data_IF_830082005200
#
_entry.id   IF_830082005200
#
_cell.length_a   1.000
_cell.length_b   1.000
_cell.length_c   1.000
_cell.angle_alpha   90.00
_cell.angle_beta   90.00
_cell.angle_gamma   90.00
#
_symmetry.space_group_name_H-M   'P 1'
#
loop_
_entity.id
_entity.type
_entity.pdbx_description
1 polymer ?
#
# COMPACT_ATOMS: atom_id res chain seq x y z
N UNK A 1 17.13 -10.36 -11.34
CA UNK A 1 17.62 -9.63 -12.47
C UNK A 1 17.40 -8.23 -12.31
N UNK A 2 18.13 -7.12 -12.43
CA UNK A 2 18.37 -5.73 -12.06
C UNK A 2 18.34 -5.20 -13.67
N UNK A 3 17.27 -4.08 -13.40
CA UNK A 3 17.11 -2.77 -14.29
C UNK A 3 17.75 -1.54 -13.85
N UNK A 4 18.54 -0.99 -14.64
CA UNK A 4 18.61 0.28 -14.82
C UNK A 4 18.15 1.33 -16.10
N UNK A 5 16.99 2.09 -15.90
CA UNK A 5 16.72 2.38 -17.08
C UNK A 5 16.24 4.27 -16.61
N UNK A 6 17.25 5.40 -17.96
CA UNK A 6 17.31 6.88 -17.51
C UNK A 6 16.69 7.21 -18.80
N UNK A 7 15.63 8.67 -18.99
CA UNK A 7 15.87 8.91 -20.17
C UNK A 7 14.76 8.68 -21.30
N UNK A 8 13.16 8.18 -20.78
CA UNK A 8 12.86 6.99 -21.80
C UNK A 8 11.18 7.73 -21.57
N UNK A 9 10.80 8.18 -22.24
CA UNK A 9 9.20 8.18 -22.49
C UNK A 9 7.69 6.88 -22.11
N UNK A 10 8.67 5.79 -22.67
CA UNK A 10 7.96 4.75 -22.26
C UNK A 10 8.62 3.88 -21.91
N UNK A 11 8.19 2.74 -20.82
CA UNK A 11 8.24 1.38 -20.92
C UNK A 11 7.49 0.74 -20.34
N UNK A 12 7.42 -0.20 -21.27
CA UNK A 12 5.98 -1.79 -20.83
C UNK A 12 6.91 -2.93 -20.45
N UNK A 13 6.48 -3.59 -19.29
CA UNK A 13 6.77 -4.91 -19.07
C UNK A 13 5.65 -5.47 -18.98
N UNK A 14 4.65 -6.73 -20.09
CA UNK A 14 3.46 -7.55 -19.74
C UNK A 14 3.87 -8.88 -19.49
N UNK A 15 3.94 -9.28 -18.63
CA UNK A 15 4.17 -11.01 -18.55
C UNK A 15 2.58 -11.63 -18.52
N UNK A 16 2.59 -12.33 -19.22
CA UNK A 16 0.87 -13.20 -19.23
C UNK A 16 1.31 -14.61 -18.08
N UNK A 17 2.41 -15.08 -17.83
CA UNK A 17 2.54 -16.10 -16.63
C UNK A 17 3.67 -16.13 -16.40
N UNK A 18 3.90 -15.70 -14.98
CA UNK A 18 5.89 -16.34 -14.59
C UNK A 18 5.19 -17.18 -13.48
N UNK A 19 5.94 -18.48 -13.26
CA UNK A 19 6.36 -19.62 -12.56
C UNK A 19 7.75 -19.87 -12.35
N UNK A 20 8.25 -19.86 -10.91
CA UNK A 20 9.17 -19.54 -10.69
C UNK A 20 9.40 -20.08 -9.26
N UNK A 21 10.63 -20.73 -8.53
CA UNK A 21 10.57 -21.18 -7.09
C UNK A 21 10.67 -19.72 -6.94
N UNK A 22 11.49 -18.88 -7.21
CA UNK A 22 12.03 -17.92 -6.51
C UNK A 22 11.87 -16.53 -7.87
N UNK A 23 11.78 -14.87 -7.39
CA UNK A 23 11.52 -14.26 -8.43
C UNK A 23 12.33 -13.31 -7.56
N UNK A 24 13.90 -12.12 -8.07
CA UNK A 24 14.56 -11.71 -7.26
C UNK A 24 14.35 -10.33 -8.46
N UNK A 25 13.91 -9.12 -8.18
CA UNK A 25 14.07 -8.35 -9.00
C UNK A 25 14.30 -6.57 -8.24
N UNK A 26 15.36 -5.93 -9.37
CA UNK A 26 15.63 -4.55 -8.95
C UNK A 26 15.39 -3.78 -9.91
N UNK A 27 14.84 -2.54 -9.62
CA UNK A 27 14.15 -1.52 -10.38
C UNK A 27 15.30 -0.34 -10.05
N UNK A 28 15.75 0.65 -10.84
CA UNK A 28 16.59 1.93 -10.74
C UNK A 28 15.94 2.99 -11.86
N UNK A 29 14.79 4.04 -12.14
CA UNK A 29 14.32 4.27 -13.16
C UNK A 29 14.44 6.02 -12.53
N UNK A 30 15.08 6.49 -13.47
CA UNK A 30 14.81 7.87 -12.85
C UNK A 30 14.29 8.88 -14.84
N UNK A 31 13.98 9.56 -14.57
CA UNK A 31 12.98 10.23 -16.02
C UNK A 31 12.44 9.65 -17.17
N UNK A 32 11.57 9.48 -16.06
CA UNK A 32 10.85 8.41 -17.50
C UNK A 32 9.06 9.06 -17.34
N UNK A 33 8.56 9.25 -18.61
CA UNK A 33 7.23 9.76 -18.55
C UNK A 33 6.30 8.77 -18.06
N UNK A 34 6.53 7.56 -18.66
CA UNK A 34 5.47 6.71 -18.38
C UNK A 34 5.89 4.66 -18.26
N UNK A 35 5.71 4.21 -17.14
CA UNK A 35 6.05 2.81 -16.88
C UNK A 35 5.19 1.81 -16.45
N UNK A 36 4.67 1.11 -17.00
CA UNK A 36 3.90 0.28 -16.66
C UNK A 36 4.60 -1.63 -16.78
N UNK A 37 4.00 -2.18 -15.54
CA UNK A 37 4.34 -3.42 -15.11
C UNK A 37 3.22 -3.77 -15.30
N UNK A 38 2.50 -5.22 -16.08
CA UNK A 38 1.62 -5.53 -15.97
C UNK A 38 1.68 -7.45 -15.57
N UNK A 39 1.16 -7.99 -14.72
CA UNK A 39 1.57 -9.17 -14.57
C UNK A 39 0.11 -9.87 -14.57
N UNK A 40 -0.63 -11.03 -15.08
CA UNK A 40 -1.65 -11.24 -15.61
C UNK A 40 -1.52 -12.68 -14.34
N UNK A 41 -0.31 -13.67 -14.61
CA UNK A 41 -0.64 -14.84 -13.49
C UNK A 41 0.92 -14.80 -12.98
N UNK A 42 0.86 -14.54 -11.90
CA UNK A 42 2.42 -14.98 -10.93
C UNK A 42 1.99 -15.57 -9.77
N UNK A 43 2.74 -16.90 -9.86
CA UNK A 43 3.24 -18.12 -9.11
C UNK A 43 4.25 -18.70 -8.73
N UNK A 44 4.63 -18.18 -7.45
CA UNK A 44 6.21 -18.34 -6.88
C UNK A 44 6.31 -18.71 -5.21
N UNK A 45 7.22 -19.81 -4.97
CA UNK A 45 7.13 -20.05 -3.33
C UNK A 45 7.82 -18.23 -2.74
N UNK A 46 8.87 -17.69 -2.97
CA UNK A 46 8.72 -16.30 -2.78
C UNK A 46 9.49 -15.31 -3.90
N UNK A 47 8.99 -14.03 -3.78
CA UNK A 47 8.99 -12.56 -4.49
C UNK A 47 9.94 -11.72 -3.64
N UNK A 48 11.11 -11.09 -4.19
CA UNK A 48 11.84 -10.02 -3.50
C UNK A 48 11.80 -9.02 -4.45
N UNK A 49 11.19 -7.75 -4.64
CA UNK A 49 10.84 -6.57 -5.66
C UNK A 49 11.54 -5.39 -4.59
N UNK A 50 12.98 -4.59 -5.12
CA UNK A 50 12.55 -3.14 -4.43
C UNK A 50 12.66 -2.14 -6.10
N UNK A 51 12.34 -1.22 -5.59
CA UNK A 51 11.74 -0.28 -6.87
C UNK A 51 13.04 0.83 -6.20
N UNK A 52 13.43 1.88 -6.66
CA UNK A 52 13.97 3.21 -6.55
C UNK A 52 13.86 3.62 -8.08
N UNK A 53 12.69 5.04 -7.61
CA UNK A 53 12.02 5.48 -9.08
C UNK A 53 12.21 7.16 -8.77
N UNK A 54 12.59 8.04 -9.46
CA UNK A 54 13.00 9.67 -9.50
C UNK A 54 12.20 9.82 -10.71
N UNK A 55 11.56 11.14 -10.68
CA UNK A 55 11.45 11.69 -11.78
C UNK A 55 10.14 11.33 -12.82
N UNK A 56 9.24 10.12 -12.17
CA UNK A 56 8.46 9.81 -13.14
C UNK A 56 6.87 10.37 -13.45
N UNK A 57 6.36 10.59 -14.61
CA UNK A 57 5.01 11.38 -14.57
C UNK A 57 3.73 10.27 -14.89
N UNK A 58 3.96 9.14 -14.65
CA UNK A 58 3.47 8.05 -14.42
C UNK A 58 4.08 6.44 -14.61
N UNK A 59 4.01 5.70 -13.22
CA UNK A 59 3.93 4.56 -12.65
C UNK A 59 2.70 3.19 -12.60
N UNK A 60 2.74 2.44 -13.26
CA UNK A 60 1.38 1.47 -12.74
C UNK A 60 2.14 0.14 -12.73
N UNK A 61 1.70 -0.40 -11.98
CA UNK A 61 1.90 -2.11 -11.37
C UNK A 61 0.71 -2.87 -10.96
N UNK A 62 0.51 -3.22 -12.22
CA UNK A 62 -0.69 -4.12 -12.24
C UNK A 62 -0.77 -5.50 -11.98
N UNK A 63 -1.22 -6.29 -11.20
CA UNK A 63 -1.32 -7.95 -10.83
C UNK A 63 -2.63 -8.35 -10.76
N UNK A 64 -2.80 -9.40 -11.87
CA UNK A 64 -4.36 -10.16 -11.77
C UNK A 64 -4.36 -10.81 -10.77
N UNK A 65 -3.40 -12.24 -11.14
CA UNK A 65 -3.64 -13.34 -10.52
C UNK A 65 -2.05 -13.36 -9.40
N UNK A 66 -1.75 -13.47 -8.51
CA UNK A 66 -0.61 -13.59 -7.57
C UNK A 66 -0.48 -14.34 -5.83
N UNK A 67 0.06 -15.75 -6.23
CA UNK A 67 -0.21 -16.75 -5.11
C UNK A 67 1.00 -17.16 -5.11
N UNK A 68 1.48 -16.80 -3.98
CA UNK A 68 2.88 -16.89 -3.22
C UNK A 68 3.10 -17.36 -1.99
N UNK A 69 3.40 -18.03 -1.28
CA UNK A 69 4.15 -17.94 0.08
C UNK A 69 5.00 -16.68 0.79
N UNK A 70 5.53 -16.32 0.17
CA UNK A 70 6.18 -15.19 0.92
C UNK A 70 6.38 -13.66 -0.10
N UNK A 71 6.03 -12.76 0.13
CA UNK A 71 6.05 -11.21 -0.65
C UNK A 71 6.96 -10.46 -0.33
N UNK A 72 8.14 -10.07 -0.20
CA UNK A 72 8.50 -8.74 0.15
C UNK A 72 8.79 -7.74 -1.17
N UNK A 73 8.42 -6.48 -0.84
CA UNK A 73 8.30 -5.35 -1.81
C UNK A 73 8.64 -4.68 -0.98
N UNK A 74 9.76 -3.40 -1.35
CA UNK A 74 10.44 -1.98 -1.01
C UNK A 74 10.05 -1.33 -2.39
N UNK A 75 9.80 -0.11 -1.93
CA UNK A 75 9.62 1.11 -3.02
C UNK A 75 10.18 2.49 -2.11
N UNK A 76 11.33 3.05 -3.00
CA UNK A 76 11.66 4.21 -2.69
C UNK A 76 11.10 5.06 -3.72
N UNK A 77 10.57 6.37 -3.90
CA UNK A 77 9.41 6.84 -4.97
C UNK A 77 10.26 7.88 -4.71
N UNK A 78 10.48 9.24 -5.74
CA UNK A 78 10.21 10.65 -5.26
C UNK A 78 10.15 11.55 -6.75
N UNK A 79 9.37 12.14 -6.77
CA UNK A 79 8.84 13.49 -8.00
C UNK A 79 8.28 12.29 -8.85
N UNK A 80 7.10 12.17 -7.84
CA UNK A 80 6.15 10.92 -9.43
C UNK A 80 4.45 12.29 -9.21
N UNK A 81 4.55 12.25 -10.22
CA UNK A 81 3.15 12.78 -10.68
C UNK A 81 1.60 11.97 -10.43
N UNK A 82 2.00 10.71 -10.97
CA UNK A 82 1.07 9.53 -10.47
C UNK A 82 1.97 8.09 -10.67
N UNK A 83 2.11 7.58 -9.01
CA UNK A 83 1.96 6.27 -8.86
C UNK A 83 0.57 5.16 -8.71
N UNK A 84 0.58 3.82 -9.13
CA UNK A 84 -0.98 3.44 -9.19
C UNK A 84 -0.16 1.70 -8.85
N UNK A 85 -0.98 1.03 -7.85
CA UNK A 85 -0.37 -0.14 -7.73
C UNK A 85 -1.65 -0.91 -7.61
N UNK A 86 -2.35 -1.58 -8.36
CA UNK A 86 -3.14 -1.89 -8.26
C UNK A 86 -3.48 -3.76 -8.39
N UNK A 87 -4.10 -4.35 -7.52
CA UNK A 87 -4.07 -5.80 -7.21
C UNK A 87 -5.82 -6.69 -7.63
N UNK A 88 -5.61 -6.83 -9.01
CA UNK A 88 -7.16 -6.81 -9.41
C UNK A 88 -8.07 -8.13 -9.34
N UNK A 89 -6.95 -8.98 -8.98
CA UNK A 89 -8.13 -10.00 -8.80
C UNK A 89 -8.07 -11.28 -7.61
N UNK A 90 -6.83 -11.45 -7.39
CA UNK A 90 -6.71 -12.44 -6.04
C UNK A 90 -5.01 -12.26 -5.71
N UNK A 91 -5.04 -11.89 -4.18
CA UNK A 91 -3.72 -12.20 -3.18
C UNK A 91 -3.96 -13.36 -2.82
N UNK A 92 -3.29 -14.55 -2.85
CA UNK A 92 -3.26 -15.54 -2.08
C UNK A 92 -1.40 -16.03 -1.07
N UNK A 93 -1.33 -15.48 -0.32
CA UNK A 93 -0.24 -15.23 0.01
C UNK A 93 0.09 -15.74 2.16
N UNK A 94 0.99 -16.82 1.98
CA UNK A 94 1.07 -16.56 3.49
C UNK A 94 1.61 -14.88 4.37
N UNK A 95 2.20 -14.96 3.70
CA UNK A 95 3.13 -13.29 4.40
C UNK A 95 3.08 -12.42 3.51
N UNK A 96 2.81 -11.15 3.71
CA UNK A 96 3.44 -9.77 2.52
C UNK A 96 4.04 -8.83 3.84
N UNK A 97 5.14 -8.68 3.16
CA UNK A 97 5.99 -7.23 3.64
C UNK A 97 5.82 -6.37 2.75
N UNK A 98 5.77 -4.85 2.99
CA UNK A 98 6.38 -3.68 1.65
C UNK A 98 5.96 -3.04 2.56
N UNK A 99 6.97 -1.86 2.15
CA UNK A 99 7.84 -0.40 2.88
C UNK A 99 7.50 0.16 1.93
N UNK A 100 7.03 1.42 1.48
CA UNK A 100 6.82 2.43 1.08
C UNK A 100 8.18 3.80 1.49
N UNK A 101 8.92 4.40 1.31
CA UNK A 101 9.51 5.45 1.40
C UNK A 101 8.92 6.25 -0.08
N UNK A 102 7.93 7.62 0.20
CA UNK A 102 7.71 8.21 -1.22
C UNK A 102 7.72 10.26 -0.58
N UNK A 103 8.50 10.27 -1.48
CA UNK A 103 8.27 11.93 -1.30
C UNK A 103 7.95 13.08 -2.78
N UNK A 104 7.36 13.70 -2.66
CA UNK A 104 6.85 14.61 -3.51
C UNK A 104 5.73 13.87 -4.32
N UNK A 105 4.86 13.69 -4.24
CA UNK A 105 4.03 12.64 -5.15
C UNK A 105 2.59 13.52 -4.94
N UNK A 106 2.24 13.73 -6.36
CA UNK A 106 0.94 14.37 -6.80
C UNK A 106 -0.12 13.40 -6.76
N UNK A 107 0.08 12.14 -6.91
CA UNK A 107 -1.17 10.99 -6.56
C UNK A 107 -0.43 9.94 -6.68
N UNK A 108 -0.73 8.93 -5.18
CA UNK A 108 -0.61 7.58 -4.96
C UNK A 108 -2.02 6.85 -5.02
N UNK A 109 -2.04 5.52 -5.09
CA UNK A 109 -2.82 4.91 -5.38
C UNK A 109 -2.72 3.63 -4.99
N UNK A 110 -3.38 2.70 -3.74
CA UNK A 110 -2.50 1.69 -3.79
C UNK A 110 -4.15 0.64 -3.52
N UNK A 111 -4.59 -0.30 -4.89
CA UNK A 111 -5.95 -0.84 -4.51
C UNK A 111 -5.78 -1.87 -4.62
N UNK A 112 -6.47 -2.92 -3.96
CA UNK A 112 -6.86 -4.66 -3.87
C UNK A 112 -8.11 -4.95 -3.97
N UNK A 113 -8.45 -5.58 -4.60
CA UNK A 113 -9.51 -6.18 -4.62
C UNK A 113 -9.96 -7.46 -3.88
N UNK A 114 -9.31 -8.20 -3.39
CA UNK A 114 -9.15 -9.30 -2.84
C UNK A 114 -7.59 -10.05 -2.05
N UNK A 115 -7.52 -10.01 -1.04
CA UNK A 115 -6.68 -10.15 -0.22
C UNK A 115 -7.04 -11.46 0.86
N UNK A 116 -6.28 -12.34 0.61
CA UNK A 116 -6.60 -13.15 1.61
C UNK A 116 -5.65 -13.98 2.06
N UNK A 117 -4.63 -13.71 2.92
CA UNK A 117 -3.85 -13.94 3.72
C UNK A 117 -3.15 -14.68 5.19
N UNK A 118 -2.41 -15.20 5.62
CA UNK A 118 -1.93 -15.34 6.75
C UNK A 118 -1.18 -13.82 7.81
N UNK A 119 -0.70 -13.22 7.15
CA UNK A 119 0.12 -11.88 7.98
C UNK A 119 0.67 -10.94 6.83
N UNK A 120 -0.21 -9.68 7.06
CA UNK A 120 0.33 -8.84 6.49
C UNK A 120 1.05 -7.65 6.92
N UNK A 121 2.18 -7.15 7.02
CA UNK A 121 2.91 -6.20 7.41
C UNK A 121 3.29 -5.21 6.24
N UNK A 122 2.66 -3.66 6.44
CA UNK A 122 2.52 -2.71 6.19
C UNK A 122 3.59 -1.70 6.58
N UNK A 123 4.60 -0.83 5.91
CA UNK A 123 5.25 0.26 6.37
C UNK A 123 5.13 1.43 5.56
N UNK A 124 4.94 2.99 5.49
CA UNK A 124 4.44 3.86 4.76
C UNK A 124 5.32 4.87 5.64
N UNK A 125 6.40 5.15 5.04
CA UNK A 125 6.98 6.35 5.04
C UNK A 125 6.69 7.55 4.56
N UNK A 126 5.71 8.83 4.64
CA UNK A 126 4.96 9.51 2.90
C UNK A 126 5.48 11.17 2.87
N UNK A 127 6.02 11.83 2.42
CA UNK A 127 6.03 12.91 2.44
C UNK A 127 5.83 13.65 1.55
N UNK A 128 4.93 15.02 1.59
CA UNK A 128 4.76 16.38 0.25
C UNK A 128 3.93 15.45 -0.88
N UNK A 129 2.58 15.19 -0.07
CA UNK A 129 1.44 14.37 -1.01
C UNK A 129 0.39 15.14 -1.04
N UNK A 130 -0.34 15.44 -2.50
CA UNK A 130 -1.18 15.80 -2.36
C UNK A 130 -2.17 15.16 -2.58
N UNK A 131 -2.50 13.53 -2.88
CA UNK A 131 -3.26 12.61 -2.54
C UNK A 131 -2.96 11.19 -1.99
N UNK A 132 -3.06 10.99 -1.38
CA UNK A 132 -2.93 9.44 -0.87
C UNK A 132 -4.27 8.69 -0.88
N UNK A 133 -4.67 7.46 -1.46
CA UNK A 133 -5.37 6.47 -1.60
C UNK A 133 -5.17 5.04 -1.34
N UNK A 134 -5.48 4.30 -0.31
CA UNK A 134 -5.51 3.26 -0.29
C UNK A 134 -6.68 2.14 -0.12
N UNK A 135 -7.03 1.61 -1.28
CA UNK A 135 -8.27 1.03 -1.19
C UNK A 135 -8.35 -0.25 -1.11
N UNK A 136 -9.10 -1.13 -0.53
CA UNK A 136 -9.28 -2.52 -0.22
C UNK A 136 -10.58 -3.16 0.03
N UNK A 137 -10.99 -3.76 -1.31
CA UNK A 137 -12.57 -4.19 -1.03
C UNK A 137 -12.88 -5.32 -0.34
N UNK A 138 -11.82 -6.15 0.11
CA UNK A 138 -11.78 -7.61 0.54
C UNK A 138 -10.52 -7.81 1.35
N UNK A 139 -10.49 -8.19 2.47
CA UNK A 139 -9.32 -8.28 3.26
C UNK A 139 -9.45 -9.37 4.44
N UNK A 140 -9.01 -10.51 3.84
CA UNK A 140 -9.57 -11.86 4.96
C UNK A 140 -8.38 -12.18 5.59
N UNK A 141 -7.48 -11.63 6.81
CA UNK A 141 -6.26 -12.60 6.95
C UNK A 141 -6.21 -12.77 8.90
N UNK A 142 -5.12 -13.37 9.10
CA UNK A 142 -4.88 -13.70 10.71
C UNK A 142 -4.78 -12.39 11.52
N UNK A 143 -3.45 -11.95 10.86
CA UNK A 143 -3.15 -10.61 11.59
C UNK A 143 -2.63 -9.16 10.26
N UNK A 144 -3.11 -8.33 10.94
CA UNK A 144 -2.84 -7.11 10.46
C UNK A 144 -1.83 -6.03 10.91
N UNK A 145 -0.98 -5.74 10.38
CA UNK A 145 -0.16 -4.47 11.39
C UNK A 145 0.26 -3.86 10.16
N UNK A 146 -0.13 -2.29 10.41
CA UNK A 146 0.02 -0.98 9.90
C UNK A 146 1.22 -0.03 10.50
N UNK A 147 1.44 0.52 9.84
CA UNK A 147 2.30 1.64 10.05
C UNK A 147 2.33 2.66 9.22
N UNK A 148 1.98 4.30 9.96
CA UNK A 148 1.82 5.35 8.59
C UNK A 148 2.76 6.41 9.52
N UNK A 149 3.94 7.01 9.03
CA UNK A 149 4.55 8.08 9.44
C UNK A 149 4.27 9.06 7.77
N UNK A 150 3.03 9.84 8.32
CA UNK A 150 2.83 10.82 6.80
C UNK A 150 3.22 12.37 7.59
N UNK A 151 4.00 12.98 6.88
CA UNK A 151 3.91 14.47 6.55
C UNK A 151 3.78 15.34 5.44
N UNK A 152 2.78 16.71 5.52
CA UNK A 152 2.88 17.55 4.36
C UNK A 152 1.69 16.69 3.49
N UNK A 153 0.33 16.25 4.05
CA UNK A 153 -0.22 15.91 2.89
C UNK A 153 -1.87 16.25 3.20
N UNK A 154 -2.11 16.79 1.53
CA UNK A 154 -3.17 17.29 1.63
C UNK A 154 -4.62 16.74 1.92
N UNK A 155 -4.66 15.50 1.40
CA UNK A 155 -5.31 14.27 1.32
C UNK A 155 -5.08 12.89 1.40
N UNK A 156 -5.21 12.37 2.67
CA UNK A 156 -5.22 10.88 2.97
C UNK A 156 -6.24 10.27 3.11
N UNK A 157 -7.21 9.34 2.17
CA UNK A 157 -7.74 8.17 2.17
C UNK A 157 -7.39 6.56 2.51
N UNK A 158 -8.26 6.18 3.62
CA UNK A 158 -7.61 4.76 3.59
C UNK A 158 -9.57 4.29 3.81
N UNK A 159 -9.78 3.37 3.10
CA UNK A 159 -11.16 2.95 2.83
C UNK A 159 -11.22 1.18 2.43
N UNK A 160 -11.37 0.67 3.54
CA UNK A 160 -11.83 -0.66 3.57
C UNK A 160 -13.52 -1.48 3.20
N UNK A 161 -14.01 -2.06 2.35
CA UNK A 161 -15.44 -2.41 2.53
C UNK A 161 -15.49 -3.38 3.07
N UNK A 162 -14.69 -4.56 2.97
CA UNK A 162 -14.61 -5.18 3.83
C UNK A 162 -13.71 -5.88 4.54
N UNK A 163 -13.24 -5.58 5.37
CA UNK A 163 -12.33 -6.74 6.76
C UNK A 163 -13.14 -7.78 7.97
N UNK A 164 -11.66 -8.58 7.32
CA UNK A 164 -12.39 -9.81 8.30
C UNK A 164 -11.03 -10.74 8.80
N UNK A 165 -10.42 -9.88 10.31
CA UNK A 165 -9.28 -10.61 10.67
C UNK A 165 -9.65 -10.99 12.26
N UNK A 166 -8.64 -11.80 12.66
CA UNK A 166 -8.03 -12.14 13.81
C UNK A 166 -7.77 -10.98 14.82
N UNK A 167 -7.01 -10.70 14.08
CA UNK A 167 -5.81 -8.94 15.06
C UNK A 167 -5.57 -7.93 14.04
N UNK A 168 -5.94 -7.31 14.27
CA UNK A 168 -5.33 -5.73 13.47
C UNK A 168 -5.07 -4.94 14.53
N UNK A 169 -3.49 -4.14 14.09
CA UNK A 169 -3.25 -3.15 14.82
C UNK A 169 -2.14 -2.21 13.49
N UNK A 170 -2.71 -0.94 13.38
CA UNK A 170 -2.01 -0.06 12.79
C UNK A 170 -2.24 1.35 13.84
N UNK A 171 -1.09 2.03 13.60
CA UNK A 171 -0.54 3.12 14.33
C UNK A 171 0.06 4.22 13.30
N UNK A 172 -0.27 5.07 13.52
CA UNK A 172 -0.12 6.59 12.62
C UNK A 172 0.06 7.62 13.40
N UNK A 173 1.53 8.33 12.91
CA UNK A 173 1.93 9.21 13.02
C UNK A 173 1.99 10.48 11.93
N UNK A 174 0.89 11.48 12.19
CA UNK A 174 0.52 12.52 11.04
C UNK A 174 0.22 13.92 11.45
N UNK A 175 1.62 14.37 10.98
CA UNK A 175 2.04 15.74 10.69
C UNK A 175 0.84 16.55 9.60
N UNK A 176 0.62 17.88 9.35
CA UNK A 176 0.21 18.92 8.60
C UNK A 176 -0.75 18.52 7.59
N UNK A 177 -1.79 17.51 7.96
CA UNK A 177 -2.36 16.63 6.91
C UNK A 177 -3.98 17.69 6.95
N UNK A 178 -4.41 18.03 5.77
CA UNK A 178 -5.65 18.90 5.23
C UNK A 178 -6.48 18.09 5.36
N UNK A 179 -6.61 16.63 4.85
CA UNK A 179 -7.74 15.67 5.43
C UNK A 179 -7.44 14.14 5.20
N UNK A 180 -8.02 14.07 6.79
CA UNK A 180 -7.66 12.53 6.79
C UNK A 180 -9.04 11.48 6.57
N UNK A 181 -9.07 10.54 6.11
CA UNK A 181 -10.38 9.98 5.88
C UNK A 181 -10.24 8.68 6.25
N UNK A 182 -10.25 8.02 7.48
CA UNK A 182 -10.35 6.46 7.35
C UNK A 182 -12.20 6.11 7.18
N UNK A 183 -12.90 5.21 6.33
CA UNK A 183 -13.71 4.53 6.21
C UNK A 183 -13.44 2.92 5.98
N UNK A 184 -14.71 2.05 6.83
CA UNK A 184 -14.60 0.90 6.78
C UNK A 184 -16.14 0.69 6.75
N UNK A 185 -16.17 0.02 5.91
CA UNK A 185 -18.40 -0.47 5.41
C UNK A 185 -18.25 -1.67 6.46
N UNK A 186 -17.38 -2.79 6.31
CA UNK A 186 -17.86 -3.87 7.43
C UNK A 186 -16.35 -4.45 8.17
N UNK A 187 -16.96 -4.84 9.72
CA UNK A 187 -15.37 -4.34 9.82
C UNK A 187 -15.72 -6.16 11.31
N UNK A 188 -15.20 -7.38 10.46
CA UNK A 188 -15.38 -8.00 11.77
C UNK A 188 -13.83 -8.43 12.78
N UNK A 189 -13.63 -8.51 13.33
CA UNK A 189 -12.31 -8.64 14.07
C UNK A 189 -12.54 -9.75 15.44
N UNK A 190 -11.41 -10.07 16.28
CA UNK A 190 -11.68 -10.31 18.02
C UNK A 190 -10.88 -9.30 18.32
N UNK A 191 -10.06 -8.72 17.67
CA UNK A 191 -8.62 -7.33 18.30
C UNK A 191 -8.63 -6.45 17.60
N UNK A 192 -8.68 -5.44 17.87
CA UNK A 192 -8.30 -3.88 17.12
C UNK A 192 -7.65 -2.98 18.15
N UNK A 193 -6.18 -2.88 17.70
CA UNK A 193 -5.69 -1.70 18.43
C UNK A 193 -4.96 -1.09 17.23
N UNK A 194 -5.69 0.65 17.37
CA UNK A 194 -5.38 1.59 16.44
C UNK A 194 -4.26 2.64 17.41
N UNK A 195 -3.68 3.15 16.92
CA UNK A 195 -3.18 4.52 17.77
C UNK A 195 -2.54 5.28 16.76
N UNK A 196 -2.87 6.83 17.01
CA UNK A 196 -2.60 8.17 16.27
C UNK A 196 -1.94 8.56 17.08
N UNK A 197 -1.06 9.48 16.57
CA UNK A 197 -0.16 10.70 16.91
C UNK A 197 -0.45 11.66 15.98
N UNK A 198 -0.96 13.07 16.24
CA UNK A 198 -1.27 13.42 15.48
C UNK A 198 -0.60 15.38 15.58
N UNK A 199 -0.68 15.99 14.82
CA UNK A 199 0.06 17.29 14.96
C UNK A 199 -0.64 17.77 13.56
N UNK A 200 -1.36 19.23 13.99
CA UNK A 200 -1.65 20.11 12.71
C UNK A 200 -2.58 19.24 11.92
N UNK A 201 -4.44 18.85 12.44
CA UNK A 201 -4.73 18.62 11.24
C UNK A 201 -6.09 19.20 10.92
N UNK A 202 -6.68 19.58 9.48
CA UNK A 202 -7.32 20.28 9.90
C UNK A 202 -8.75 19.41 9.27
N UNK A 203 -8.88 18.42 9.10
CA UNK A 203 -10.33 17.53 8.85
C UNK A 203 -9.48 16.13 9.26
N UNK A 204 -10.26 15.66 10.37
CA UNK A 204 -10.46 13.61 10.40
C UNK A 204 -11.70 13.35 10.30
N UNK A 205 -11.71 12.60 9.81
CA UNK A 205 -13.14 11.62 9.55
C UNK A 205 -12.73 9.95 9.90
N UNK A 206 -13.38 9.59 11.00
CA UNK A 206 -13.36 8.05 10.68
C UNK A 206 -14.89 7.81 11.01
N UNK A 207 -14.92 6.97 9.62
CA UNK A 207 -16.70 6.27 9.77
C UNK A 207 -16.25 4.85 9.40
N UNK A 208 -17.19 4.53 10.23
CA UNK A 208 -17.41 2.57 10.35
C UNK A 208 -18.95 2.22 10.47
N UNK A 209 -19.17 2.06 9.49
CA UNK A 209 -20.66 1.16 9.11
C UNK A 209 -21.30 -0.19 10.14
N UNK A 210 -20.55 -1.01 9.77
CA UNK A 210 -20.85 -2.03 10.84
C UNK A 210 -19.45 -2.51 11.37
N UNK A 211 -19.48 -2.79 12.68
CA UNK A 211 -18.60 -2.97 13.94
C UNK A 211 -18.63 -4.51 14.29
N UNK A 212 -18.18 -5.39 14.18
CA UNK A 212 -18.40 -6.54 15.10
C UNK A 212 -16.84 -6.80 15.66
N UNK A 213 -16.77 -6.63 16.61
CA UNK A 213 -15.48 -6.80 17.62
C UNK A 213 -15.38 -7.40 18.46
N UNK A 214 -14.39 -8.04 19.05
CA UNK A 214 -14.83 -8.74 20.50
C UNK A 214 -14.13 -7.51 21.87
N UNK A 215 -12.35 -7.24 20.75
CA UNK A 215 -11.84 -5.94 21.58
C UNK A 215 -11.60 -4.50 20.51
N UNK A 216 -11.59 -3.63 20.89
CA UNK A 216 -11.34 -2.45 20.35
C UNK A 216 -10.62 -1.46 21.29
N UNK A 217 -9.43 -1.10 20.72
CA UNK A 217 -8.84 0.19 21.56
C UNK A 217 -8.53 0.71 20.40
N UNK A 218 -8.41 2.17 20.59
CA UNK A 218 -8.13 3.83 20.37
C UNK A 218 -7.52 4.66 20.92
N UNK A 219 -6.54 4.71 20.52
CA UNK A 219 -5.70 5.66 21.46
C UNK A 219 -5.57 7.04 20.18
N UNK A 220 -5.52 8.56 21.16
CA UNK A 220 -4.97 10.02 20.30
C UNK A 220 -4.08 10.68 21.03
N UNK A 221 -2.96 10.78 20.55
CA UNK A 221 -2.12 11.57 21.09
C UNK A 221 -2.49 13.08 20.07
N UNK A 222 -1.97 14.19 20.96
CA UNK A 222 -2.06 15.51 19.79
C UNK A 222 -0.70 16.00 20.71
N UNK A 223 0.09 15.82 19.55
CA UNK A 223 1.30 16.43 20.04
C UNK A 223 1.75 18.09 19.50
N UNK A 224 1.75 18.77 20.41
CA UNK A 224 2.25 20.19 20.81
C UNK A 224 3.05 20.53 19.36
#
# INVERSE_FOLDING_TARGET
MAFALSSIDRYILDNKRLVNKNILMTFALSSIDRYILDDKRLVNKNILMAFALSSIDRYILDNKRLVNKNILMAFALSSIGRYILDNKKRLVNKNILMAFALSSIDRYILDNKRLVKKNILMAFALSSIDRYILDDKRLVNKNILMAFALSSIDRYILDNKRLVNKNILMAFALSSIGRYILDNKRLVNKNILMAFALSSIDRYILDNKRLVNKNILMAFALIQ
#
